data_IF_753657000404
#
_entry.id   IF_753657000404
#
_cell.length_a   1.000
_cell.length_b   1.000
_cell.length_c   1.000
_cell.angle_alpha   90.00
_cell.angle_beta   90.00
_cell.angle_gamma   90.00
#
_symmetry.space_group_name_H-M   'P 1'
#
loop_
_entity.id
_entity.type
_entity.pdbx_description
1 polymer ?
#
# COMPACT_ATOMS: atom_id res chain seq x y z
N UNK A 1 -18.25 2.84 13.78
CA UNK A 1 -17.74 3.40 12.77
C UNK A 1 -18.06 5.00 13.34
N UNK A 2 -16.82 5.71 13.48
CA UNK A 2 -16.83 7.30 13.68
C UNK A 2 -16.84 7.88 12.35
N UNK A 3 -18.09 8.80 11.71
CA UNK A 3 -18.21 8.80 10.38
C UNK A 3 -17.27 10.50 10.54
N UNK A 4 -16.10 10.63 10.18
CA UNK A 4 -15.53 11.63 10.12
C UNK A 4 -16.75 13.44 9.61
N UNK A 5 -16.46 14.32 10.76
CA UNK A 5 -17.07 15.21 10.95
C UNK A 5 -16.36 16.85 10.00
N UNK A 6 -17.32 17.84 9.71
CA UNK A 6 -16.37 19.00 9.75
C UNK A 6 -15.48 19.77 10.85
N UNK A 7 -16.42 19.44 11.83
CA UNK A 7 -16.15 19.96 13.41
C UNK A 7 -14.39 19.19 13.38
N UNK A 8 -14.12 17.58 13.23
CA UNK A 8 -12.78 17.03 13.04
C UNK A 8 -11.71 17.77 12.10
N UNK A 9 -12.32 18.16 11.28
CA UNK A 9 -11.29 18.87 10.29
C UNK A 9 -11.09 20.23 10.61
N UNK A 10 -11.46 20.80 11.40
CA UNK A 10 -11.60 22.42 11.77
C UNK A 10 -10.69 22.24 13.01
N UNK A 11 -10.98 21.22 13.62
CA UNK A 11 -9.76 21.23 14.96
C UNK A 11 -8.52 20.61 14.67
N UNK A 12 -8.02 19.69 13.62
CA UNK A 12 -7.04 19.28 12.95
C UNK A 12 -6.29 20.55 12.57
N UNK A 13 -7.10 21.24 11.65
CA UNK A 13 -6.75 22.52 11.47
C UNK A 13 -6.17 23.75 12.67
N UNK A 14 -6.99 23.53 13.72
CA UNK A 14 -6.45 24.71 15.00
C UNK A 14 -5.55 23.77 15.66
N UNK A 15 -4.78 22.70 15.72
CA UNK A 15 -4.18 21.80 16.26
C UNK A 15 -2.35 21.71 15.32
N UNK A 16 -2.84 22.02 13.68
CA UNK A 16 -1.81 22.18 12.73
C UNK A 16 -0.83 23.83 12.84
N UNK A 17 -2.02 24.65 12.94
CA UNK A 17 -2.01 26.18 13.07
C UNK A 17 -1.05 26.23 14.21
N UNK A 18 -1.81 25.80 15.55
CA UNK A 18 -0.80 26.27 17.00
C UNK A 18 0.33 25.60 16.82
N UNK A 19 0.64 24.64 16.78
CA UNK A 19 1.74 23.91 16.31
C UNK A 19 3.14 24.54 16.01
N UNK A 20 4.54 24.75 16.68
CA UNK A 20 5.30 25.19 15.93
C UNK A 20 6.68 23.71 15.07
N UNK A 21 6.60 23.10 15.61
CA UNK A 21 7.07 21.52 15.23
C UNK A 21 6.03 20.47 15.26
N UNK A 22 6.55 20.16 13.48
CA UNK A 22 5.03 18.83 13.50
C UNK A 22 6.24 17.36 13.05
N UNK A 23 5.72 16.60 13.45
CA UNK A 23 6.16 15.36 12.73
C UNK A 23 5.06 14.58 11.99
N UNK A 24 5.10 14.72 10.61
CA UNK A 24 4.27 14.01 9.49
C UNK A 24 5.03 12.14 9.59
N UNK A 25 4.07 11.39 9.52
CA UNK A 25 4.69 9.94 10.29
C UNK A 25 3.63 9.31 9.41
N UNK A 26 3.89 7.94 8.59
CA UNK A 26 3.18 6.93 7.74
C UNK A 26 3.01 5.50 8.05
N UNK A 27 2.95 4.27 7.59
CA UNK A 27 3.42 3.17 8.18
C UNK A 27 4.68 2.80 7.60
N UNK A 28 5.10 1.72 8.37
CA UNK A 28 6.43 1.42 8.36
C UNK A 28 6.20 0.61 6.33
N UNK A 29 7.24 0.48 5.64
CA UNK A 29 6.96 0.71 4.40
C UNK A 29 5.92 0.96 3.79
N UNK A 30 5.95 2.50 3.62
CA UNK A 30 4.73 3.16 3.17
C UNK A 30 4.54 2.77 1.54
N UNK A 31 2.97 3.05 1.22
CA UNK A 31 3.01 3.12 -0.36
C UNK A 31 2.43 4.77 -0.61
N UNK A 32 1.77 4.79 -1.52
CA UNK A 32 0.94 5.71 -2.38
C UNK A 32 0.14 6.59 -1.70
N UNK A 33 -0.11 6.05 -0.96
CA UNK A 33 -2.15 6.50 -0.06
C UNK A 33 -0.84 7.04 1.14
N UNK A 34 -0.25 6.32 2.00
CA UNK A 34 0.45 7.00 2.79
C UNK A 34 1.60 8.40 2.91
N UNK A 35 2.05 7.73 1.37
CA UNK A 35 3.09 8.84 1.63
C UNK A 35 2.33 10.22 0.87
N UNK A 36 1.72 9.74 -0.03
CA UNK A 36 0.91 10.66 -0.88
C UNK A 36 0.05 11.90 -0.13
N UNK A 37 -0.68 11.29 1.30
CA UNK A 37 -1.32 12.24 1.98
C UNK A 37 -0.46 13.07 2.55
N UNK A 38 0.92 12.73 3.27
CA UNK A 38 1.35 12.66 4.24
C UNK A 38 2.12 14.09 3.26
N UNK A 39 2.68 13.75 2.25
CA UNK A 39 3.62 15.04 1.19
C UNK A 39 2.96 15.96 0.41
N UNK A 40 1.25 15.94 0.92
CA UNK A 40 0.30 17.01 0.64
C UNK A 40 -0.04 17.84 2.02
N UNK A 41 0.04 17.24 2.67
CA UNK A 41 0.57 18.12 4.34
C UNK A 41 1.77 18.70 4.33
N UNK A 42 2.77 17.85 4.14
CA UNK A 42 4.12 18.91 3.85
C UNK A 42 4.32 20.38 2.98
N UNK A 43 3.58 19.84 1.73
CA UNK A 43 3.15 21.04 0.94
C UNK A 43 2.39 21.82 1.83
N UNK A 44 1.59 21.80 1.91
CA UNK A 44 0.62 22.69 3.14
C UNK A 44 1.24 23.74 4.31
N UNK A 45 2.24 22.46 5.28
CA UNK A 45 3.45 23.25 6.07
C UNK A 45 4.15 24.38 5.91
N UNK A 46 4.23 23.82 4.51
CA UNK A 46 5.50 25.22 3.94
C UNK A 46 4.30 26.23 3.21
N UNK A 47 3.69 26.24 3.49
CA UNK A 47 2.54 27.31 3.07
C UNK A 47 2.23 28.57 4.12
N UNK A 48 2.37 27.97 5.15
CA UNK A 48 2.03 28.18 6.71
C UNK A 48 3.48 28.52 7.47
N UNK A 49 4.49 27.93 7.15
CA UNK A 49 5.99 28.59 7.38
C UNK A 49 6.21 27.55 9.50
N UNK A 50 6.01 26.44 9.03
CA UNK A 50 5.95 25.15 10.12
C UNK A 50 7.03 24.61 10.02
N UNK A 51 7.56 24.43 10.80
CA UNK A 51 8.99 23.25 11.18
C UNK A 51 8.56 22.57 11.15
N UNK A 52 8.78 21.07 10.34
CA UNK A 52 8.19 19.31 10.67
C UNK A 52 9.11 18.94 9.74
N UNK A 53 8.95 17.79 9.32
CA UNK A 53 9.60 16.33 9.29
C UNK A 53 8.76 15.25 9.05
N UNK A 54 9.10 15.00 7.66
CA UNK A 54 8.31 13.79 6.77
C UNK A 54 8.72 12.37 7.15
N UNK A 55 8.24 11.75 8.46
CA UNK A 55 9.24 10.87 9.02
C UNK A 55 8.88 9.46 8.68
N UNK A 56 9.43 8.51 7.61
CA UNK A 56 9.25 7.15 7.20
C UNK A 56 9.91 6.15 7.81
N UNK A 57 9.98 5.27 7.82
CA UNK A 57 10.66 3.64 7.79
C UNK A 57 10.30 2.65 7.22
N UNK A 58 11.91 2.27 6.99
CA UNK A 58 11.66 0.54 6.14
C UNK A 58 12.17 1.39 4.77
N UNK A 59 11.60 0.52 3.86
CA UNK A 59 11.88 0.09 2.25
C UNK A 59 10.74 1.50 1.96
N UNK A 60 11.39 2.62 1.02
CA UNK A 60 10.60 4.02 0.47
C UNK A 60 10.58 3.33 -0.66
N UNK A 61 8.98 3.57 -1.77
CA UNK A 61 9.43 2.70 -2.68
C UNK A 61 9.67 3.97 -3.38
N UNK A 62 10.58 3.34 -4.49
CA UNK A 62 11.61 4.47 -5.64
C UNK A 62 10.43 4.65 -6.66
N UNK A 63 9.66 3.80 -7.19
CA UNK A 63 8.14 3.95 -8.04
C UNK A 63 7.62 5.66 -7.97
N UNK A 64 7.42 5.76 -6.67
CA UNK A 64 7.45 7.17 -5.96
C UNK A 64 7.89 8.24 -5.75
N UNK A 65 9.37 8.45 -6.14
CA UNK A 65 10.39 9.16 -6.28
C UNK A 65 9.60 11.26 -7.02
N UNK A 66 8.70 10.42 -8.14
CA UNK A 66 8.70 11.37 -8.99
C UNK A 66 7.74 12.62 -8.06
N UNK A 67 6.95 12.16 -7.17
CA UNK A 67 5.82 12.75 -5.86
C UNK A 67 7.12 14.26 -5.22
N UNK A 68 6.30 15.75 -5.63
CA UNK A 68 6.68 16.90 -4.73
C UNK A 68 6.67 16.35 -3.60
N UNK A 69 7.90 16.82 -3.43
CA UNK A 69 8.67 16.51 -1.89
C UNK A 69 9.04 15.44 -1.55
N UNK A 70 9.09 14.50 -2.46
CA UNK A 70 9.92 13.04 -2.05
C UNK A 70 11.42 13.05 -1.54
N UNK A 71 11.89 14.33 -2.00
CA UNK A 71 13.27 14.73 -1.21
C UNK A 71 13.41 15.07 0.32
N UNK A 72 12.38 15.18 0.73
CA UNK A 72 11.92 15.10 2.03
C UNK A 72 11.67 14.51 3.23
N UNK A 73 11.08 13.24 2.89
CA UNK A 73 11.21 11.78 3.54
C UNK A 73 12.64 11.35 4.02
N UNK A 74 12.47 11.33 5.11
CA UNK A 74 13.38 11.08 6.00
C UNK A 74 12.89 9.87 7.01
N UNK A 75 14.45 9.04 7.66
CA UNK A 75 14.31 8.19 8.65
C UNK A 75 14.53 8.95 9.89
N UNK A 76 14.92 9.94 10.00
CA UNK A 76 15.67 10.87 11.07
C UNK A 76 14.56 12.04 11.73
N UNK A 77 14.26 11.60 12.70
CA UNK A 77 13.28 12.71 13.67
C UNK A 77 14.28 13.98 14.51
N UNK A 78 14.08 15.05 14.07
CA UNK A 78 15.09 15.92 14.66
C UNK A 78 14.47 16.84 16.06
N UNK A 79 13.00 16.38 16.35
CA UNK A 79 12.55 17.06 17.41
C UNK A 79 12.42 15.73 18.94
N UNK A 80 12.75 16.25 19.32
CA UNK A 80 12.76 14.90 20.79
C UNK A 80 11.80 15.33 21.56
N UNK A 81 11.04 16.52 21.64
CA UNK A 81 9.84 16.65 21.99
C UNK A 81 8.76 17.79 20.82
N UNK A 82 8.42 17.16 19.85
CA UNK A 82 7.24 17.93 18.76
C UNK A 82 6.28 18.37 19.60
N UNK A 83 5.99 20.01 19.22
CA UNK A 83 4.32 20.22 19.31
C UNK A 83 3.07 19.19 19.08
N UNK A 84 3.46 18.77 17.38
CA UNK A 84 2.14 18.06 16.88
C UNK A 84 2.78 16.73 16.04
N UNK A 85 1.89 15.75 16.71
CA UNK A 85 2.49 14.26 15.34
C UNK A 85 0.97 14.26 14.75
N UNK A 86 1.09 14.09 13.04
CA UNK A 86 0.02 13.65 12.42
C UNK A 86 0.31 12.33 11.75
N UNK A 87 -0.62 11.18 12.27
CA UNK A 87 -0.53 10.72 11.67
C UNK A 87 -1.15 9.72 10.33
N UNK A 88 -0.65 9.55 9.24
CA UNK A 88 -1.19 9.13 7.73
C UNK A 88 -1.32 7.47 7.86
N UNK A 89 -2.66 6.94 7.43
CA UNK A 89 -2.98 5.89 6.77
C UNK A 89 -2.24 4.66 7.48
N UNK A 90 -1.83 4.80 8.83
CA UNK A 90 -1.10 3.31 9.52
C UNK A 90 -1.44 2.11 10.03
N UNK A 91 -3.05 2.03 10.50
CA UNK A 91 -3.83 0.91 10.69
C UNK A 91 -3.83 0.38 12.10
N UNK A 92 -2.67 0.40 12.05
CA UNK A 92 -2.11 0.46 14.11
C UNK A 92 -0.96 0.98 14.24
N UNK A 93 -1.31 1.85 14.96
CA UNK A 93 0.20 2.56 16.04
C UNK A 93 1.25 2.33 15.68
N UNK A 94 1.82 0.57 16.39
CA UNK A 94 3.15 0.30 16.49
C UNK A 94 3.67 0.23 14.65
N UNK A 95 2.83 0.49 13.40
CA UNK A 95 3.59 0.53 12.15
C UNK A 95 3.99 1.97 12.07
N UNK A 96 4.12 3.25 12.81
CA UNK A 96 4.25 4.30 12.37
C UNK A 96 5.78 3.71 12.80
N UNK A 97 6.22 3.13 13.55
CA UNK A 97 7.61 2.88 14.78
C UNK A 97 8.33 4.24 14.86
N UNK A 98 7.47 5.06 15.81
CA UNK A 98 7.81 6.07 16.53
C UNK A 98 8.41 5.76 17.18
N UNK A 99 9.63 7.21 17.58
CA UNK A 99 10.83 6.48 18.99
C UNK A 99 10.37 6.62 20.25
N UNK A 100 9.05 7.78 19.96
CA UNK A 100 8.41 8.33 21.28
C UNK A 100 7.63 7.50 22.85
N UNK A 101 8.23 7.47 23.63
CA UNK A 101 7.64 6.55 24.78
C UNK A 101 6.84 7.75 25.58
N UNK A 102 5.82 6.59 26.24
CA UNK A 102 4.64 7.08 27.06
C UNK A 102 5.03 7.69 28.51
N UNK A 103 4.33 8.68 28.96
CA UNK A 103 3.28 9.64 28.17
C UNK A 103 4.11 10.68 27.32
N UNK A 104 3.06 10.54 26.56
CA UNK A 104 2.89 11.58 25.02
C UNK A 104 2.84 12.85 25.52
N UNK A 105 3.89 13.85 25.47
CA UNK A 105 3.88 15.33 26.19
C UNK A 105 3.25 16.64 24.56
N UNK A 106 3.02 15.36 23.47
CA UNK A 106 2.63 16.14 22.27
C UNK A 106 1.28 16.19 21.72
N UNK A 107 0.60 16.93 20.66
CA UNK A 107 -0.69 16.55 20.23
C UNK A 107 -0.65 15.65 19.35
N UNK A 108 -1.43 14.91 19.11
CA UNK A 108 -1.81 13.95 17.59
C UNK A 108 -2.98 13.91 16.70
N UNK A 109 -2.72 14.30 15.91
CA UNK A 109 -3.80 13.72 14.87
C UNK A 109 -3.96 12.68 13.85
N UNK A 110 -4.80 12.17 13.80
CA UNK A 110 -4.95 11.25 13.28
C UNK A 110 -5.50 10.77 12.02
N UNK A 111 -5.21 10.68 11.31
CA UNK A 111 -5.50 10.90 9.36
C UNK A 111 -5.18 9.43 8.68
N UNK A 112 -6.75 8.58 9.00
CA UNK A 112 -6.96 6.73 8.53
C UNK A 112 -7.81 6.91 8.02
N UNK A 113 -7.76 5.96 6.72
CA UNK A 113 -9.28 5.16 6.32
C UNK A 113 -9.88 3.45 6.67
N UNK A 114 -8.45 3.01 7.49
CA UNK A 114 -8.25 1.68 7.95
C UNK A 114 -9.83 1.94 9.31
N UNK A 115 -10.06 0.11 9.21
CA UNK A 115 -10.92 -0.12 10.36
C UNK A 115 -9.72 0.72 11.43
N UNK A 116 -11.06 1.16 12.61
CA UNK A 116 -10.04 1.58 14.10
C UNK A 116 -9.76 0.17 14.85
N UNK A 117 -8.58 0.27 14.97
CA UNK A 117 -7.90 -0.81 15.59
C UNK A 117 -7.21 -0.15 16.92
N UNK A 118 -5.58 0.67 16.76
CA UNK A 118 -5.37 1.47 17.93
C UNK A 118 -5.01 2.72 17.75
N UNK A 119 -5.30 3.13 16.43
CA UNK A 119 -5.28 4.96 15.88
C UNK A 119 -6.22 5.90 17.26
N UNK A 120 -5.36 6.62 17.28
CA UNK A 120 -5.57 7.41 18.44
C UNK A 120 -4.93 8.68 18.37
N UNK A 121 -5.07 9.99 19.20
CA UNK A 121 -4.74 11.24 18.97
C UNK A 121 -5.96 11.98 19.37
N UNK A 122 -5.54 13.36 19.66
CA UNK A 122 -6.94 13.99 20.42
C UNK A 122 -7.92 14.78 19.15
N UNK A 123 -7.33 14.10 17.64
CA UNK A 123 -8.50 14.25 16.50
C UNK A 123 -7.91 12.90 15.89
N UNK A 124 -8.55 11.97 16.25
CA UNK A 124 -8.64 10.60 16.12
C UNK A 124 -9.84 10.47 14.87
N UNK A 125 -9.83 10.66 13.20
CA UNK A 125 -10.14 10.23 12.50
C UNK A 125 -9.43 8.97 11.30
N UNK A 126 -10.41 7.95 11.66
CA UNK A 126 -10.41 6.60 11.41
C UNK A 126 -11.91 6.04 10.47
N UNK A 127 -11.80 6.47 9.13
CA UNK A 127 -13.03 6.77 8.22
C UNK A 127 -13.45 5.51 7.24
N UNK A 128 -13.74 4.35 7.42
CA UNK A 128 -13.54 3.25 6.28
C UNK A 128 -14.61 3.63 5.22
N UNK A 129 -15.58 4.60 4.94
CA UNK A 129 -16.05 5.65 3.96
C UNK A 129 -15.01 5.86 2.99
N UNK A 130 -14.03 6.59 3.02
CA UNK A 130 -13.38 6.70 2.10
C UNK A 130 -12.37 6.17 1.43
N UNK A 131 -12.15 6.02 -0.03
CA UNK A 131 -11.17 4.58 -0.78
C UNK A 131 -9.94 4.90 -0.17
N UNK A 132 -9.76 6.18 0.56
CA UNK A 132 -8.09 6.13 0.81
C UNK A 132 -7.86 7.14 1.60
N UNK A 133 -6.54 7.26 2.62
CA UNK A 133 -6.16 8.71 3.16
C UNK A 133 -6.35 9.84 2.56
N UNK A 134 -5.45 9.46 1.01
CA UNK A 134 -5.89 10.84 0.05
C UNK A 134 -7.08 11.56 -0.38
N UNK A 135 -7.97 10.55 0.10
CA UNK A 135 -9.37 11.42 -0.14
C UNK A 135 -9.51 12.14 1.03
N UNK A 136 -9.09 11.48 2.04
CA UNK A 136 -9.23 12.17 3.30
C UNK A 136 -8.26 13.73 3.54
N UNK A 137 -7.04 13.47 2.94
CA UNK A 137 -6.29 14.71 2.78
C UNK A 137 -7.33 15.93 2.15
N UNK A 138 -7.81 15.50 0.78
CA UNK A 138 -8.46 16.21 -0.61
C UNK A 138 -9.68 17.21 0.51
N UNK A 139 -10.58 16.21 1.38
CA UNK A 139 -11.55 16.71 2.44
C UNK A 139 -10.86 17.57 3.31
N UNK A 140 -9.90 17.57 3.70
CA UNK A 140 -9.50 18.33 5.00
C UNK A 140 -8.79 19.53 4.01
N UNK A 141 -8.64 19.45 3.15
CA UNK A 141 -7.69 20.90 2.44
C UNK A 141 -8.95 22.12 2.15
N UNK A 142 -10.00 20.98 1.28
CA UNK A 142 -11.76 21.89 0.83
C UNK A 142 -12.17 22.09 1.83
N UNK A 143 -12.72 21.11 3.16
CA UNK A 143 -13.32 21.41 4.36
C UNK A 143 -12.81 23.45 5.01
N UNK A 144 -11.78 23.20 4.54
CA UNK A 144 -10.97 24.18 5.61
C UNK A 144 -10.44 25.67 4.60
N UNK A 145 -10.91 26.01 3.22
CA UNK A 145 -10.53 26.51 2.47
C UNK A 145 -8.97 26.86 1.81
N UNK A 146 -8.53 25.53 1.94
CA UNK A 146 -6.77 25.57 1.98
C UNK A 146 -6.65 25.31 0.44
N UNK A 147 -6.27 25.98 -0.21
CA UNK A 147 -5.90 26.25 -2.19
C UNK A 147 -4.98 24.54 -2.18
N UNK A 148 -5.49 23.93 -3.14
CA UNK A 148 -4.44 22.58 -3.44
C UNK A 148 -3.87 22.93 -4.86
N UNK A 149 -2.24 23.12 -4.50
CA UNK A 149 -1.42 23.23 -5.93
C UNK A 149 -1.71 22.01 -6.45
N UNK A 150 -0.81 22.00 -7.61
CA UNK A 150 -1.01 21.09 -8.69
C UNK A 150 0.02 19.92 -7.99
N UNK A 151 1.47 20.55 -6.86
CA UNK A 151 1.69 19.47 -6.62
C UNK A 151 1.35 18.64 -5.57
N UNK A 152 0.75 19.43 -4.73
CA UNK A 152 -0.59 18.59 -3.37
C UNK A 152 -1.11 17.69 -4.57
N UNK A 153 -1.94 18.16 -5.32
CA UNK A 153 -3.13 17.08 -6.29
C UNK A 153 -2.60 16.02 -6.76
N UNK A 154 -1.11 16.18 -7.18
CA UNK A 154 -0.36 15.15 -8.04
C UNK A 154 -0.30 13.93 -6.62
N UNK A 155 0.21 14.59 -5.63
CA UNK A 155 0.16 13.68 -4.50
C UNK A 155 -1.41 13.03 -4.07
N UNK A 156 -1.81 13.53 -3.94
CA UNK A 156 -3.07 13.09 -3.31
C UNK A 156 -3.91 12.37 -4.52
N UNK A 157 -3.86 12.48 -5.09
CA UNK A 157 -3.79 11.83 -7.04
C UNK A 157 -3.17 10.65 -6.82
N UNK A 158 -1.92 10.78 -6.94
CA UNK A 158 -1.39 9.26 -6.69
C UNK A 158 -1.59 8.26 -5.94
N UNK A 159 -1.90 8.72 -4.84
CA UNK A 159 -2.82 7.30 -3.58
C UNK A 159 -4.07 7.32 -3.60
N UNK A 160 -4.91 7.77 -4.14
CA UNK A 160 -6.44 7.18 -4.73
C UNK A 160 -6.08 6.69 -5.90
N UNK A 161 -4.80 7.01 -6.75
CA UNK A 161 -5.33 5.72 -7.88
C UNK A 161 -4.54 4.31 -7.39
N UNK A 162 -3.93 4.11 -6.27
CA UNK A 162 -2.75 3.41 -5.54
C UNK A 162 -3.77 2.45 -5.06
N UNK A 163 -4.22 3.08 -4.28
CA UNK A 163 -5.32 2.48 -3.19
C UNK A 163 -6.70 1.71 -3.54
N UNK A 164 -7.35 2.74 -4.61
CA UNK A 164 -8.49 1.96 -5.25
C UNK A 164 -7.99 1.41 -6.72
N UNK A 165 -6.47 0.70 -6.78
CA UNK A 165 -5.87 0.03 -7.75
C UNK A 165 -6.31 0.70 -9.14
N UNK A 166 -6.37 1.95 -9.51
CA UNK A 166 -6.63 2.81 -10.82
C UNK A 166 -8.45 2.72 -10.84
N UNK A 167 -9.13 3.05 -9.63
CA UNK A 167 -10.68 3.05 -9.51
C UNK A 167 -11.08 1.50 -9.69
N UNK A 168 -10.67 0.64 -9.88
CA UNK A 168 -10.81 -0.79 -10.28
C UNK A 168 -11.40 -1.71 -8.87
N UNK A 169 -11.30 -1.22 -8.12
CA UNK A 169 -11.08 -1.92 -6.20
C UNK A 169 -12.48 -1.34 -5.93
N UNK A 170 -13.58 -1.95 -5.34
CA UNK A 170 -14.75 -2.08 -4.30
C UNK A 170 -14.69 -1.07 -3.52
N UNK A 171 -13.57 -0.39 -3.23
CA UNK A 171 -13.24 0.97 -2.21
C UNK A 171 -13.55 2.28 -3.20
N UNK A 172 -13.52 2.09 -4.41
CA UNK A 172 -14.15 3.48 -5.02
C UNK A 172 -15.26 2.96 -4.89
N UNK A 173 -15.27 4.79 -4.73
CA UNK A 173 -16.79 5.44 -4.73
C UNK A 173 -17.30 6.43 -5.70
N UNK A 174 -18.87 6.66 -5.96
CA UNK A 174 -19.01 8.00 -6.34
C UNK A 174 -18.03 9.68 -6.06
N UNK A 175 -17.69 9.62 -4.50
CA UNK A 175 -17.66 10.45 -4.06
C UNK A 175 -15.68 10.32 -4.42
N UNK A 176 -15.30 9.31 -4.49
CA UNK A 176 -14.19 8.64 -5.31
C UNK A 176 -13.83 9.38 -6.27
N UNK A 177 -14.58 9.18 -7.70
CA UNK A 177 -14.84 9.88 -8.47
C UNK A 177 -14.98 11.62 -8.84
N UNK A 178 -15.79 12.01 -7.50
CA UNK A 178 -15.88 13.25 -7.70
C UNK A 178 -14.57 14.21 -7.22
N UNK A 179 -14.20 13.54 -6.15
CA UNK A 179 -12.60 14.15 -5.34
C UNK A 179 -11.69 13.61 -7.14
N UNK A 180 -11.43 12.94 -7.76
CA UNK A 180 -10.63 13.00 -8.68
C UNK A 180 -10.90 14.04 -9.77
N UNK A 181 -12.52 14.00 -10.08
CA UNK A 181 -12.81 15.06 -11.09
C UNK A 181 -12.37 16.36 -10.74
N UNK A 182 -12.57 16.98 -9.14
CA UNK A 182 -12.38 18.15 -8.75
C UNK A 182 -10.76 18.43 -8.83
N UNK A 183 -9.97 17.42 -8.51
CA UNK A 183 -8.95 17.37 -8.18
C UNK A 183 -8.13 18.04 -9.63
N UNK A 184 -8.71 17.72 -11.11
CA UNK A 184 -8.49 17.92 -12.38
C UNK A 184 -9.08 18.94 -12.90
N UNK A 185 -10.54 19.24 -12.33
CA UNK A 185 -10.74 20.55 -12.73
C UNK A 185 -9.78 21.90 -12.21
N UNK A 186 -9.45 21.75 -10.96
CA UNK A 186 -8.66 22.99 -10.45
C UNK A 186 -7.09 22.53 -10.18
N UNK A 187 -6.84 21.52 -10.88
CA UNK A 187 -5.49 21.24 -11.27
C UNK A 187 -4.83 20.34 -12.54
N UNK A 188 -3.56 20.45 -13.40
CA UNK A 188 -3.72 20.47 -14.15
C UNK A 188 -2.47 19.20 -14.30
N UNK A 189 -3.23 17.93 -13.42
CA UNK A 189 -2.20 16.95 -13.10
C UNK A 189 -2.23 15.63 -14.41
N UNK A 190 -1.03 15.86 -14.36
CA UNK A 190 -0.96 14.52 -15.36
C UNK A 190 -1.23 13.14 -15.28
N UNK A 191 -2.91 12.91 -15.36
CA UNK A 191 -2.86 11.65 -14.93
C UNK A 191 -2.66 10.09 -15.43
N UNK A 192 -2.13 10.45 -16.71
CA UNK A 192 -1.35 9.71 -17.72
C UNK A 192 0.55 9.25 -17.18
N UNK A 193 0.76 10.14 -16.79
CA UNK A 193 2.26 9.83 -16.31
C UNK A 193 2.12 8.93 -14.76
N UNK A 194 0.89 9.69 -14.07
CA UNK A 194 0.75 9.10 -12.37
C UNK A 194 0.34 7.78 -12.83
N UNK A 195 -0.81 7.78 -13.56
CA UNK A 195 -0.79 5.85 -13.89
C UNK A 195 0.47 5.16 -14.28
N UNK A 196 0.93 5.56 -14.90
CA UNK A 196 2.33 4.67 -16.15
C UNK A 196 3.27 4.47 -14.74
N UNK A 197 3.41 5.31 -13.88
CA UNK A 197 4.60 5.28 -12.97
C UNK A 197 3.94 4.06 -11.97
N UNK A 198 2.09 4.60 -11.36
CA UNK A 198 2.40 3.54 -10.58
C UNK A 198 0.96 2.08 -10.82
N UNK A 199 1.03 2.45 -11.86
CA UNK A 199 0.26 1.13 -12.83
C UNK A 199 0.48 0.12 -13.55
N UNK A 200 1.54 0.84 -14.20
CA UNK A 200 3.01 0.29 -15.17
C UNK A 200 3.78 -0.71 -14.84
N UNK A 201 4.43 -1.28 -15.85
CA UNK A 201 5.58 -1.68 -15.18
C UNK A 201 6.83 -0.71 -15.58
N UNK A 202 7.74 -0.98 -14.27
CA UNK A 202 8.88 -0.04 -14.49
C UNK A 202 9.89 -0.47 -15.08
N UNK A 203 10.07 -1.68 -16.12
CA UNK A 203 10.97 -1.38 -16.87
C UNK A 203 10.19 -2.19 -18.10
N UNK A 204 11.09 -2.33 -19.84
CA UNK A 204 10.83 -3.27 -20.24
C UNK A 204 11.11 -4.77 -19.80
N UNK A 205 12.41 -4.94 -19.04
CA UNK A 205 12.85 -5.71 -18.44
C UNK A 205 11.60 -6.35 -17.43
N UNK A 206 11.09 -5.99 -16.54
CA UNK A 206 9.97 -6.51 -15.58
C UNK A 206 8.49 -6.79 -16.66
N UNK A 207 8.65 -5.89 -17.66
CA UNK A 207 7.17 -6.29 -18.76
C UNK A 207 8.29 -7.72 -19.65
N UNK A 208 9.00 -7.73 -19.83
CA UNK A 208 9.16 -9.28 -20.24
C UNK A 208 9.10 -10.22 -19.43
N UNK A 209 10.05 -9.78 -18.24
CA UNK A 209 9.82 -11.27 -17.17
C UNK A 209 8.22 -11.45 -16.59
N UNK A 210 7.53 -10.61 -16.83
CA UNK A 210 6.06 -10.55 -16.34
C UNK A 210 5.58 -11.88 -17.70
N UNK A 211 5.56 -11.37 -18.76
CA UNK A 211 5.18 -12.07 -20.15
C UNK A 211 5.44 -13.41 -19.44
N UNK A 212 6.99 -13.77 -19.60
CA UNK A 212 7.64 -15.24 -19.08
C UNK A 212 6.40 -15.82 -17.93
N UNK A 213 6.64 -14.79 -16.95
CA UNK A 213 5.82 -15.65 -15.84
C UNK A 213 4.45 -16.46 -16.20
N UNK A 214 3.61 -15.31 -17.14
CA UNK A 214 2.54 -15.26 -18.20
C UNK A 214 2.25 -16.53 -19.14
N UNK A 215 3.33 -17.02 -19.88
CA UNK A 215 3.36 -17.94 -20.77
C UNK A 215 3.54 -19.18 -20.11
N UNK A 216 4.37 -19.66 -18.49
CA UNK A 216 4.31 -20.67 -17.91
C UNK A 216 3.22 -20.87 -16.83
N UNK A 217 2.44 -20.14 -16.91
CA UNK A 217 0.86 -19.94 -16.00
C UNK A 217 0.49 -21.78 -16.66
N UNK A 218 0.09 -22.29 -15.69
CA UNK A 218 -0.82 -23.91 -15.71
C UNK A 218 -1.60 -23.58 -14.52
N UNK A 219 -2.41 -24.72 -14.44
CA UNK A 219 -3.35 -25.17 -13.42
C UNK A 219 -2.98 -26.63 -13.34
N UNK A 220 -2.92 -26.65 -12.05
CA UNK A 220 -3.67 -28.32 -11.68
C UNK A 220 -4.35 -28.74 -11.23
N UNK A 221 -4.78 -29.79 -12.02
CA UNK A 221 -6.18 -30.31 -12.17
C UNK A 221 -6.72 -30.44 -11.04
N UNK A 222 -5.78 -31.19 -10.41
CA UNK A 222 -6.76 -32.39 -8.61
C UNK A 222 -6.70 -30.73 -8.01
N UNK A 223 -6.35 -30.06 -7.57
CA UNK A 223 -6.22 -29.05 -6.53
C UNK A 223 -6.76 -27.32 -7.19
N UNK A 224 -6.88 -27.51 -8.44
CA UNK A 224 -7.48 -25.83 -8.96
C UNK A 224 -6.64 -25.33 -8.69
N UNK A 225 -4.97 -25.27 -8.54
CA UNK A 225 -4.54 -23.99 -8.32
C UNK A 225 -3.98 -23.93 -9.66
N UNK A 226 -3.88 -22.08 -9.79
CA UNK A 226 -3.43 -21.73 -11.04
C UNK A 226 -1.71 -21.18 -10.60
N UNK A 227 -0.99 -21.66 -11.54
CA UNK A 227 0.44 -21.59 -10.81
C UNK A 227 1.73 -20.90 -11.96
N UNK A 228 2.51 -20.37 -11.86
CA UNK A 228 3.69 -19.71 -12.24
C UNK A 228 4.81 -19.76 -11.26
N UNK A 229 6.01 -19.70 -12.17
CA UNK A 229 7.89 -19.70 -11.47
C UNK A 229 8.57 -18.50 -12.06
N UNK A 230 9.30 -18.27 -11.80
CA UNK A 230 10.49 -17.63 -11.99
C UNK A 230 11.27 -18.01 -11.15
N UNK A 231 12.47 -17.84 -11.73
CA UNK A 231 14.27 -18.48 -11.15
C UNK A 231 14.74 -16.85 -11.30
N UNK A 232 15.81 -16.66 -10.68
CA UNK A 232 16.80 -15.22 -10.32
C UNK A 232 17.48 -14.98 -11.73
N UNK A 233 17.75 -16.62 -12.25
CA UNK A 233 18.07 -16.35 -13.59
C UNK A 233 17.17 -15.66 -14.55
N UNK A 234 15.65 -16.13 -14.68
CA UNK A 234 14.94 -15.54 -15.88
C UNK A 234 14.62 -14.03 -14.94
N UNK A 235 15.29 -13.24 -14.39
CA UNK A 235 15.16 -12.08 -13.46
C UNK A 235 16.97 -11.30 -14.31
N UNK A 236 17.97 -11.94 -14.18
CA UNK A 236 19.16 -11.50 -14.55
C UNK A 236 19.22 -11.20 -15.76
N UNK A 237 18.36 -12.09 -16.74
CA UNK A 237 18.72 -12.30 -18.35
C UNK A 237 18.06 -10.88 -18.31
N UNK A 238 17.54 -9.73 -17.92
CA UNK A 238 16.73 -9.03 -18.57
C UNK A 238 17.00 -7.71 -17.48
N UNK A 239 18.07 -7.80 -16.53
CA UNK A 239 18.34 -6.48 -15.34
C UNK A 239 17.26 -6.34 -14.63
N UNK A 240 16.62 -7.57 -13.93
CA UNK A 240 15.25 -7.13 -13.30
C UNK A 240 15.70 -7.28 -12.05
N UNK A 241 14.98 -6.45 -10.68
CA UNK A 241 14.99 -7.23 -9.15
C UNK A 241 13.72 -7.78 -8.46
N UNK A 242 13.67 -8.38 -8.15
CA UNK A 242 12.34 -9.01 -7.59
C UNK A 242 11.81 -8.27 -7.40
N UNK A 243 11.57 -6.87 -6.12
CA UNK A 243 10.66 -5.70 -6.38
C UNK A 243 9.78 -5.55 -7.56
N UNK A 244 10.81 -5.26 -8.92
CA UNK A 244 10.13 -5.25 -10.24
C UNK A 244 8.50 -6.30 -10.31
N UNK A 245 8.65 -7.14 -9.99
CA UNK A 245 8.11 -8.12 -10.44
C UNK A 245 7.20 -8.68 -9.68
N UNK A 246 7.42 -8.18 -8.25
CA UNK A 246 6.64 -8.89 -7.19
C UNK A 246 4.66 -8.63 -7.23
N UNK A 247 4.17 -7.88 -8.24
CA UNK A 247 3.36 -7.84 -8.37
C UNK A 247 1.79 -8.75 -9.64
N UNK A 248 3.22 -9.75 -9.90
CA UNK A 248 2.94 -10.60 -10.69
C UNK A 248 1.57 -11.41 -10.21
N UNK A 249 1.83 -12.13 -9.09
CA UNK A 249 0.58 -13.09 -8.06
C UNK A 249 -0.42 -12.23 -8.00
N UNK A 250 -0.62 -10.94 -8.16
CA UNK A 250 -2.07 -10.22 -8.40
C UNK A 250 -2.60 -10.04 -9.74
N UNK A 251 -1.51 -10.05 -10.62
CA UNK A 251 -1.84 -9.59 -11.71
C UNK A 251 -2.76 -11.44 -12.31
N UNK A 252 -2.08 -12.55 -11.48
CA UNK A 252 -2.56 -13.55 -11.76
C UNK A 252 -4.05 -14.25 -11.32
N UNK A 253 -4.24 -13.41 -9.75
CA UNK A 253 -5.40 -13.77 -9.08
C UNK A 253 -6.77 -12.95 -9.91
N UNK A 254 -6.34 -12.19 -10.87
CA UNK A 254 -7.93 -11.71 -11.92
C UNK A 254 -8.26 -12.61 -12.74
N UNK A 255 -7.97 -14.17 -13.00
CA UNK A 255 -8.26 -14.71 -13.63
C UNK A 255 -9.87 -15.25 -13.42
N UNK A 256 -10.93 -15.15 -14.35
CA UNK A 256 -12.37 -15.09 -13.70
C UNK A 256 -12.36 -16.21 -15.26
N UNK A 257 -13.71 -17.21 -14.71
CA UNK A 257 -14.25 -18.07 -15.43
C UNK A 257 -13.78 -19.46 -15.39
N UNK A 258 -12.54 -19.83 -14.59
CA UNK A 258 -12.33 -20.74 -14.27
C UNK A 258 -12.38 -21.41 -12.61
N UNK A 259 -12.62 -22.69 -12.27
CA UNK A 259 -12.70 -23.30 -11.15
C UNK A 259 -11.47 -22.94 -10.40
N UNK A 260 -10.62 -21.94 -9.93
CA UNK A 260 -9.14 -21.78 -9.45
C UNK A 260 -10.05 -21.11 -8.09
N UNK A 261 -9.12 -22.30 -7.01
CA UNK A 261 -9.20 -22.21 -5.57
C UNK A 261 -8.23 -20.98 -5.39
N UNK A 262 -6.94 -21.00 -5.83
CA UNK A 262 -6.19 -19.93 -5.59
C UNK A 262 -4.84 -20.10 -6.41
N UNK A 263 -3.94 -18.72 -6.51
CA UNK A 263 -3.09 -18.47 -7.44
C UNK A 263 -1.48 -18.70 -6.04
N UNK A 264 -0.82 -19.36 -7.05
CA UNK A 264 0.97 -19.49 -6.53
C UNK A 264 2.11 -19.12 -7.71
N UNK A 265 2.91 -18.30 -7.01
CA UNK A 265 3.82 -17.70 -8.05
C UNK A 265 4.95 -18.59 -7.38
N UNK A 266 6.07 -19.33 -7.53
CA UNK A 266 7.07 -19.32 -7.15
C UNK A 266 8.23 -19.25 -7.12
N UNK A 267 8.85 -18.34 -6.40
CA UNK A 267 10.24 -17.43 -6.83
C UNK A 267 11.59 -18.45 -6.54
N UNK A 268 12.26 -19.00 -7.53
CA UNK A 268 13.54 -19.74 -7.11
C UNK A 268 14.77 -18.78 -7.12
N UNK A 269 15.40 -19.06 -5.92
CA UNK A 269 16.28 -18.18 -5.60
C UNK A 269 17.77 -19.03 -5.81
N UNK A 270 19.01 -18.19 -5.84
CA UNK A 270 20.29 -19.36 -6.51
C UNK A 270 20.59 -19.78 -5.60
N UNK A 271 20.12 -19.90 -4.03
CA UNK A 271 20.54 -20.44 -2.54
C UNK A 271 19.36 -21.54 -2.60
N UNK A 272 18.88 -22.19 -3.72
CA UNK A 272 18.37 -23.36 -3.45
C UNK A 272 16.76 -23.34 -2.28
N UNK A 273 17.06 -21.96 -2.25
CA UNK A 273 15.53 -21.77 -1.34
C UNK A 273 14.23 -20.86 -2.45
N UNK A 274 12.89 -21.46 -2.40
CA UNK A 274 12.29 -20.96 -3.05
C UNK A 274 10.68 -20.44 -2.20
N UNK A 275 10.97 -19.17 -2.47
CA UNK A 275 9.88 -18.59 -2.09
C UNK A 275 8.49 -18.68 -2.96
N UNK A 276 7.07 -18.92 -2.26
CA UNK A 276 5.81 -19.16 -2.18
C UNK A 276 5.02 -17.92 -2.01
N UNK A 277 4.41 -17.26 -3.11
CA UNK A 277 3.61 -16.15 -2.62
C UNK A 277 2.30 -16.82 -3.14
N UNK A 278 1.16 -16.98 -2.55
CA UNK A 278 -0.51 -17.10 -2.22
C UNK A 278 -1.18 -16.05 -2.56
N UNK A 279 -1.96 -15.69 -3.42
CA UNK A 279 -2.98 -14.99 -3.55
C UNK A 279 -4.85 -16.16 -3.43
N UNK A 280 -5.43 -15.83 -3.65
CA UNK A 280 -6.99 -16.17 -3.74
C UNK A 280 -7.70 -15.18 -3.77
N UNK A 281 -8.93 -14.78 -4.17
CA UNK A 281 -10.09 -13.78 -4.54
C UNK A 281 -10.67 -14.14 -3.04
N UNK A 282 -11.38 -12.70 -2.18
CA UNK A 282 -12.40 -13.03 -1.14
C UNK A 282 -13.94 -13.50 -1.65
N UNK A 283 -14.21 -13.37 -2.75
CA UNK A 283 -15.44 -14.42 -3.31
C UNK A 283 -15.55 -15.64 -3.00
N UNK A 284 -14.11 -16.04 -3.41
CA UNK A 284 -13.70 -17.69 -3.56
C UNK A 284 -13.97 -18.28 -2.06
N UNK A 285 -13.35 -17.69 -0.90
CA UNK A 285 -13.52 -17.60 -0.09
C UNK A 285 -11.66 -18.88 0.86
N UNK A 286 -11.17 -18.79 -0.48
CA UNK A 286 -9.97 -19.72 0.12
C UNK A 286 -8.77 -19.12 0.85
N UNK A 287 -8.98 -19.93 2.08
CA UNK A 287 -7.79 -19.46 3.02
C UNK A 287 -6.47 -19.83 2.75
N UNK A 288 -5.57 -19.21 2.04
CA UNK A 288 -4.07 -19.26 1.56
C UNK A 288 -3.01 -19.26 3.08
N UNK A 289 -3.77 -18.46 3.98
CA UNK A 289 -2.46 -18.68 5.14
C UNK A 289 -2.92 -19.75 5.80
N UNK A 290 -3.24 -20.70 5.92
CA UNK A 290 -3.49 -22.10 6.03
C UNK A 290 -2.92 -22.97 5.09
N UNK A 291 -2.48 -23.23 4.19
CA UNK A 291 -1.73 -23.39 3.53
C UNK A 291 -0.35 -22.86 3.69
N UNK A 292 -0.33 -21.78 3.49
CA UNK A 292 1.06 -21.14 4.13
C UNK A 292 1.71 -21.93 5.16
N UNK A 293 0.79 -21.41 6.61
CA UNK A 293 1.40 -21.88 7.99
C UNK A 293 1.83 -23.63 7.96
N UNK A 294 0.68 -24.58 7.30
CA UNK A 294 1.40 -25.87 7.33
C UNK A 294 2.53 -26.21 6.13
N UNK A 295 3.04 -25.24 5.31
CA UNK A 295 4.65 -24.98 5.01
C UNK A 295 5.25 -24.43 6.05
N UNK A 296 5.32 -24.20 7.07
CA UNK A 296 5.82 -23.16 7.72
C UNK A 296 6.26 -21.55 7.35
N UNK A 297 5.38 -20.99 6.84
CA UNK A 297 4.80 -20.06 6.47
C UNK A 297 3.65 -19.19 7.40
N UNK A 298 3.15 -18.28 6.80
CA UNK A 298 2.20 -17.28 7.33
C UNK A 298 2.35 -15.97 6.63
N UNK A 299 0.99 -15.32 7.15
CA UNK A 299 -0.02 -13.88 6.32
C UNK A 299 -1.76 -14.01 7.02
N UNK A 300 -1.76 -13.53 6.13
CA UNK A 300 -3.07 -12.96 5.43
C UNK A 300 -4.08 -14.08 5.34
N UNK A 301 -5.65 -13.99 5.72
CA UNK A 301 -6.27 -15.03 4.77
C UNK A 301 -6.32 -15.12 3.31
N UNK A 302 -6.46 -13.91 2.81
CA UNK A 302 -6.41 -13.82 0.61
C UNK A 302 -4.82 -13.51 0.38
N UNK A 303 -3.67 -13.51 1.16
CA UNK A 303 -2.51 -12.99 0.36
C UNK A 303 -1.65 -13.65 1.73
N UNK A 304 -0.71 -14.85 1.31
CA UNK A 304 0.15 -15.48 2.29
C UNK A 304 1.27 -15.74 1.40
N UNK A 305 2.57 -16.35 2.57
CA UNK A 305 3.69 -16.51 1.76
C UNK A 305 4.29 -18.12 2.46
N UNK A 306 5.02 -18.72 1.95
CA UNK A 306 6.14 -20.03 2.61
C UNK A 306 7.73 -19.52 1.79
N UNK A 307 8.51 -20.17 2.74
CA UNK A 307 9.93 -20.13 2.39
C UNK A 307 10.22 -21.55 2.30
N UNK A 308 10.66 -22.64 1.36
CA UNK A 308 11.24 -23.99 1.69
C UNK A 308 12.24 -23.72 0.79
N UNK A 309 12.97 -24.83 1.15
CA UNK A 309 14.75 -25.66 0.95
C UNK A 309 14.06 -26.45 -0.79
N UNK A 310 14.20 -26.85 -1.36
CA UNK A 310 14.85 -27.94 -2.51
C UNK A 310 14.26 -26.76 -4.05
N UNK A 311 14.42 -28.23 -4.68
CA UNK A 311 13.92 -28.20 -6.09
C UNK A 311 12.78 -27.50 -6.01
N UNK A 312 12.53 -27.10 -7.82
CA UNK A 312 11.37 -26.40 -8.03
C UNK A 312 9.58 -27.46 -7.91
N UNK A 313 10.36 -28.18 -8.12
CA UNK A 313 8.89 -29.83 -8.68
C UNK A 313 8.79 -30.23 -7.12
N UNK A 314 10.10 -30.46 -6.11
CA UNK A 314 9.95 -30.83 -4.81
C UNK A 314 9.00 -29.48 -4.15
N UNK A 315 8.52 -28.71 -4.13
CA UNK A 315 7.90 -27.50 -3.34
C UNK A 315 6.96 -27.45 -4.45
N UNK A 316 6.67 -27.93 -5.58
CA UNK A 316 5.29 -27.42 -6.10
C UNK A 316 4.44 -28.75 -5.66
N UNK A 317 5.26 -29.96 -5.26
CA UNK A 317 4.50 -31.22 -5.46
C UNK A 317 4.43 -30.71 -3.47
N UNK A 318 4.88 -30.56 -2.66
CA UNK A 318 4.48 -30.68 -0.99
C UNK A 318 3.43 -29.53 -1.05
N UNK A 319 3.51 -28.48 -1.90
CA UNK A 319 2.39 -26.97 -1.91
C UNK A 319 1.11 -27.98 -2.57
N UNK A 320 1.09 -28.78 -3.51
CA UNK A 320 -0.29 -29.00 -4.02
C UNK A 320 -1.00 -30.31 -3.05
N UNK A 321 0.25 -30.88 -2.33
CA UNK A 321 -0.21 -32.03 -1.32
C UNK A 321 -1.00 -31.50 0.15
N UNK A 322 -0.40 -30.00 0.49
CA UNK A 322 -0.79 -29.19 1.81
C UNK A 322 -2.46 -28.85 0.94
N UNK A 323 -2.52 -28.73 0.20
CA UNK A 323 -3.98 -28.27 -0.65
C UNK A 323 -4.98 -29.00 -0.77
N UNK A 324 -4.72 -30.57 -1.23
CA UNK A 324 -6.00 -31.19 -1.55
C UNK A 324 -5.77 -32.07 0.28
N UNK A 325 -4.84 -31.83 1.36
CA UNK A 325 -5.12 -31.96 2.75
C UNK A 325 -6.19 -31.32 3.27
N UNK A 326 -6.29 -30.03 2.95
CA UNK A 326 -6.49 -28.89 3.56
C UNK A 326 -8.14 -28.55 2.38
N UNK A 327 -9.16 -29.38 2.63
CA UNK A 327 -10.00 -28.90 1.21
C UNK A 327 -11.45 -27.69 2.05
N UNK A 328 -11.23 -27.42 3.47
CA UNK A 328 -11.49 -26.37 3.94
C UNK A 328 -11.43 -25.32 3.40
N UNK A 329 -10.40 -24.69 2.55
CA UNK A 329 -10.12 -23.79 1.96
C UNK A 329 -11.03 -23.59 0.64
N UNK A 330 -12.07 -24.73 0.48
CA UNK A 330 -12.90 -24.75 -0.63
C UNK A 330 -13.91 -23.77 0.19
#
# INVERSE_FOLDING_TARGET
>A
MTKTTQKDLLRAKHLIESARTIVLATHENPDGDGIGAMLAFAQYLDTIDKQYVAYVTGSVPQYLSFLPHFEKLTTEIPFAEPDLLIGFDYGDTARLRLPYTSPRTYHFVTLDHHPKTTQEGEVCIADTSFSSTCELAYRFFAANDIAITKEMATCIYTGIVTDTGGFMHTNTTADTFTVAAELLRHTPIDTEWVTKRVLGFPSYGAARVTGLALSRLAINPETHVAYTYLSTRDLEEYGVLWEDVDNIVNLTNHITGEHIACVALFKEKNDGMISVSFRSDAAKGFDVRRVAAALGGGGHRFAAAAKLQGTREEVMARVFEKIKKNPTAR
#
